data_IF_315767071998
#
_entry.id   IF_315767071998
#
_cell.length_a   1.000
_cell.length_b   1.000
_cell.length_c   1.000
_cell.angle_alpha   90.00
_cell.angle_beta   90.00
_cell.angle_gamma   90.00
#
_symmetry.space_group_name_H-M   'P 1'
#
loop_
_entity.id
_entity.type
_entity.pdbx_description
1 polymer ?
#
# COMPACT_ATOMS: atom_id res chain seq x y z
N UNK A 1 9.23 -19.00 -10.24
CA UNK A 1 8.90 -17.03 -10.89
C UNK A 1 8.05 -16.55 -10.01
N UNK A 2 7.48 -15.80 -10.55
CA UNK A 2 6.53 -14.72 -9.28
C UNK A 2 5.11 -14.55 -10.33
N UNK A 3 4.01 -14.65 -9.65
CA UNK A 3 3.00 -13.27 -10.25
C UNK A 3 2.59 -12.29 -8.85
N UNK A 4 2.38 -11.30 -10.14
CA UNK A 4 2.02 -9.70 -9.63
C UNK A 4 0.84 -9.60 -9.64
N UNK A 5 0.09 -8.96 -9.05
CA UNK A 5 -1.51 -8.01 -8.83
C UNK A 5 -1.06 -6.51 -8.58
N UNK A 6 -1.82 -5.85 -9.76
CA UNK A 6 -1.01 -4.86 -9.17
C UNK A 6 -2.06 -3.63 -9.35
N UNK A 7 -2.46 -2.24 -8.79
CA UNK A 7 -2.82 -1.32 -9.29
C UNK A 7 -1.89 -0.07 -9.49
N UNK A 8 -1.96 0.12 -10.82
CA UNK A 8 -0.73 1.50 -11.29
C UNK A 8 -1.05 2.68 -10.86
N UNK A 9 -2.08 3.19 -10.60
CA UNK A 9 -2.73 4.34 -10.04
C UNK A 9 -3.86 4.31 -8.87
N UNK A 10 -3.63 4.39 -7.71
CA UNK A 10 -4.49 4.21 -6.89
C UNK A 10 -4.87 5.99 -6.43
N UNK A 11 -6.01 6.23 -6.00
CA UNK A 11 -6.62 7.35 -5.96
C UNK A 11 -6.46 8.64 -7.25
N UNK A 12 -6.06 7.50 -8.53
CA UNK A 12 -6.50 8.27 -10.04
C UNK A 12 -7.55 9.43 -10.07
N UNK A 13 -8.71 9.46 -8.88
CA UNK A 13 -10.26 10.35 -8.94
C UNK A 13 -9.28 11.84 -8.64
N UNK A 14 -8.29 11.43 -7.59
CA UNK A 14 -8.04 12.84 -7.06
C UNK A 14 -6.52 13.07 -7.46
N UNK A 15 -5.63 13.12 -8.87
CA UNK A 15 -4.77 13.20 -8.93
C UNK A 15 -4.70 14.93 -9.66
N UNK A 16 -5.31 15.70 -9.87
CA UNK A 16 -6.10 16.68 -10.32
C UNK A 16 -6.26 17.46 -9.39
N UNK A 17 -6.77 17.00 -8.31
CA UNK A 17 -6.57 17.97 -6.69
C UNK A 17 -5.15 17.68 -6.51
N UNK A 18 -4.38 17.92 -6.19
CA UNK A 18 -2.61 17.61 -6.02
C UNK A 18 -2.74 16.87 -4.89
N UNK A 19 -3.70 15.89 -4.56
CA UNK A 19 -3.27 14.97 -3.16
C UNK A 19 -2.61 13.87 -3.95
N UNK A 20 -2.76 12.74 -2.39
CA UNK A 20 -1.55 12.01 -2.03
C UNK A 20 -2.49 10.86 -3.23
N UNK A 21 -1.87 10.73 -4.08
CA UNK A 21 -1.80 9.36 -5.13
C UNK A 21 -0.80 7.81 -5.13
N UNK A 22 -0.77 6.89 -5.38
CA UNK A 22 0.41 5.87 -4.93
C UNK A 22 -0.17 4.60 -5.98
N UNK A 23 0.75 3.63 -5.84
CA UNK A 23 0.92 2.13 -6.56
C UNK A 23 0.79 1.23 -5.54
N UNK A 24 -0.24 0.22 -5.75
CA UNK A 24 -0.06 -1.09 -4.98
C UNK A 24 0.10 -2.47 -5.69
N UNK A 25 1.16 -3.56 -4.91
CA UNK A 25 1.03 -4.16 -5.74
C UNK A 25 1.33 -5.61 -4.40
N UNK A 26 0.64 -6.50 -4.80
CA UNK A 26 1.31 -8.31 -4.08
C UNK A 26 2.03 -8.94 -4.84
N UNK A 27 2.37 -9.95 -4.16
CA UNK A 27 3.98 -10.53 -5.06
C UNK A 27 3.39 -12.46 -4.79
N UNK A 28 3.18 -12.78 -5.59
CA UNK A 28 2.80 -13.79 -4.79
C UNK A 28 3.86 -15.12 -5.55
N UNK A 29 4.64 -16.48 -5.02
CA UNK A 29 5.26 -17.68 -5.69
C UNK A 29 4.49 -17.90 -6.85
N UNK A 30 4.89 -18.66 -8.19
CA UNK A 30 4.51 -19.13 -9.00
C UNK A 30 3.99 -18.14 -10.20
N UNK A 31 3.14 -18.74 -11.04
CA UNK A 31 2.59 -18.43 -12.09
C UNK A 31 1.23 -18.09 -12.51
N UNK A 32 0.57 -18.33 -11.46
CA UNK A 32 -0.61 -18.51 -11.43
C UNK A 32 -1.97 -17.61 -9.84
N UNK A 33 -2.32 -17.03 -9.74
CA UNK A 33 -3.03 -16.40 -8.81
C UNK A 33 -4.84 -16.90 -8.68
N UNK A 34 -4.87 -18.35 -9.50
CA UNK A 34 -6.10 -18.29 -9.04
C UNK A 34 -5.92 -19.50 -7.84
N UNK A 35 -6.88 -20.07 -6.52
CA UNK A 35 -6.25 -20.48 -5.75
C UNK A 35 -5.13 -20.30 -4.70
N UNK A 36 -5.39 -19.05 -4.60
CA UNK A 36 -4.61 -18.70 -3.52
C UNK A 36 -4.86 -17.50 -3.07
N UNK A 37 -4.80 -16.87 -1.68
CA UNK A 37 -5.03 -16.20 -0.49
C UNK A 37 -4.14 -15.07 -0.55
N UNK A 38 -4.18 -14.25 0.66
CA UNK A 38 -3.70 -12.87 0.84
C UNK A 38 -2.74 -12.75 1.60
N UNK A 39 -2.71 -14.73 2.11
CA UNK A 39 -1.44 -14.98 3.57
C UNK A 39 -0.67 -15.87 2.37
N UNK A 40 -0.70 -16.01 1.17
CA UNK A 40 -0.21 -16.89 0.51
C UNK A 40 1.19 -15.95 -0.10
N UNK A 41 1.21 -14.08 -0.25
CA UNK A 41 1.91 -13.44 -0.55
C UNK A 41 3.17 -13.70 0.28
N UNK A 42 4.22 -13.21 -0.95
CA UNK A 42 5.80 -12.84 -0.30
C UNK A 42 6.18 -11.84 -0.32
N UNK A 43 5.57 -10.60 -0.75
CA UNK A 43 5.72 -9.42 -0.74
C UNK A 43 4.90 -8.51 -0.63
N UNK A 44 4.34 -7.43 -0.18
CA UNK A 44 3.16 -6.42 -0.82
C UNK A 44 3.62 -5.01 -0.48
N UNK A 45 3.51 -4.39 -1.22
CA UNK A 45 3.99 -2.99 -1.47
C UNK A 45 3.20 -1.89 -2.00
N UNK A 46 3.43 -0.78 -1.24
CA UNK A 46 2.54 0.50 -1.67
C UNK A 46 3.91 1.96 -2.15
N UNK A 47 3.80 2.39 -3.09
CA UNK A 47 4.28 3.87 -3.08
C UNK A 47 3.59 4.78 -3.23
N UNK A 48 3.75 5.81 -2.64
CA UNK A 48 2.82 7.01 -2.45
C UNK A 48 3.86 8.18 -2.75
N UNK A 49 2.86 8.84 -3.54
CA UNK A 49 3.55 10.18 -4.53
C UNK A 49 3.16 11.65 -3.58
N UNK A 50 3.54 12.03 -3.52
CA UNK A 50 3.08 13.76 -2.60
C UNK A 50 4.99 14.65 -2.43
N UNK A 51 4.51 15.65 -1.69
CA UNK A 51 6.22 16.22 -2.25
C UNK A 51 7.10 15.55 -1.66
N UNK A 52 6.84 14.65 -1.06
CA UNK A 52 7.67 13.34 -0.93
C UNK A 52 7.41 12.10 -0.99
N UNK A 53 8.05 11.25 -2.24
CA UNK A 53 7.75 10.05 -2.74
C UNK A 53 8.39 9.11 -1.35
N UNK A 54 7.65 8.22 -1.28
CA UNK A 54 7.63 6.96 -0.71
C UNK A 54 7.43 5.52 -0.96
N UNK A 55 7.98 4.20 -0.49
CA UNK A 55 8.19 3.45 -1.42
C UNK A 55 7.59 2.14 0.30
N UNK A 56 6.82 1.90 0.92
CA UNK A 56 6.22 0.76 2.00
C UNK A 56 6.18 -0.69 1.79
N UNK A 57 7.35 -1.65 1.92
CA UNK A 57 7.35 -2.75 1.29
C UNK A 57 7.16 -3.92 2.55
N UNK A 58 6.17 -4.99 2.95
CA UNK A 58 6.61 -6.32 3.52
C UNK A 58 7.10 -7.56 2.84
N UNK A 59 8.05 -7.96 3.45
CA UNK A 59 8.23 -9.14 2.53
C UNK A 59 7.99 -10.28 3.94
N UNK A 60 7.34 -11.30 3.35
CA UNK A 60 7.09 -12.61 4.50
C UNK A 60 8.26 -13.30 5.61
N UNK A 61 9.99 -13.13 4.82
CA UNK A 61 10.34 -13.36 5.48
C UNK A 61 11.17 -12.61 6.35
N UNK A 62 10.76 -10.90 6.57
CA UNK A 62 11.20 -10.08 6.96
C UNK A 62 10.35 -9.35 7.74
N UNK A 63 11.04 -8.94 8.98
CA UNK A 63 9.74 -8.29 10.07
C UNK A 63 9.35 -7.01 9.72
N UNK A 64 7.92 -6.84 10.23
CA UNK A 64 7.65 -5.48 9.95
C UNK A 64 7.15 -5.13 8.34
N UNK A 65 7.49 -4.22 8.32
CA UNK A 65 6.86 -3.17 7.14
C UNK A 65 8.16 -2.53 7.08
N UNK A 66 8.59 -1.79 5.66
CA UNK A 66 10.15 -0.89 5.69
C UNK A 66 9.78 -0.02 4.98
N UNK A 67 9.64 1.41 4.93
CA UNK A 67 9.22 2.37 4.18
C UNK A 67 10.87 2.74 3.52
N UNK A 68 10.80 3.45 2.45
CA UNK A 68 12.04 4.21 1.81
C UNK A 68 11.72 5.58 1.11
N UNK A 69 12.48 6.48 1.19
CA UNK A 69 12.42 7.43 0.80
C UNK A 69 13.08 8.02 -0.95
N UNK A 70 12.54 7.70 -1.18
CA UNK A 70 13.30 9.00 -2.96
C UNK A 70 13.95 10.09 -2.73
N UNK A 71 15.15 10.04 -2.78
CA UNK A 71 16.09 11.19 -2.82
C UNK A 71 16.02 11.91 -4.35
N UNK A 72 16.32 13.35 -4.24
CA UNK A 72 16.24 13.38 -5.21
C UNK A 72 17.90 12.97 -6.57
N UNK A 73 18.48 11.98 -6.27
CA UNK A 73 19.77 11.23 -7.17
C UNK A 73 19.08 9.97 -7.11
N UNK A 74 17.91 9.50 -7.08
CA UNK A 74 17.15 8.61 -7.47
C UNK A 74 17.03 7.26 -7.06
N UNK A 75 17.69 7.85 -5.82
CA UNK A 75 18.15 6.90 -5.23
C UNK A 75 16.78 6.54 -3.66
N UNK A 76 16.72 4.76 -3.46
CA UNK A 76 15.47 4.85 -2.43
C UNK A 76 16.56 4.49 -0.96
N UNK A 77 16.11 5.63 -0.07
CA UNK A 77 16.88 5.74 1.41
C UNK A 77 16.36 4.94 2.49
N UNK A 78 16.45 3.77 3.33
CA UNK A 78 15.92 3.39 4.25
C UNK A 78 15.31 4.10 5.44
N UNK A 79 14.03 4.55 5.47
CA UNK A 79 14.32 6.12 6.90
C UNK A 79 12.84 5.35 7.67
N UNK A 80 12.54 4.35 7.90
CA UNK A 80 11.68 3.72 9.29
C UNK A 80 11.41 1.92 8.96
N UNK A 81 11.16 1.54 9.62
CA UNK A 81 10.46 0.19 10.15
C UNK A 81 9.81 0.48 11.25
N UNK A 82 8.15 -0.59 10.58
CA UNK A 82 6.96 -0.45 11.49
C UNK A 82 6.69 -2.27 12.06
N UNK A 83 6.82 -2.30 13.28
CA UNK A 83 6.66 -3.98 13.23
C UNK A 83 5.20 -3.63 14.01
N UNK A 84 4.89 -2.76 14.61
CA UNK A 84 3.41 -2.85 15.40
C UNK A 84 2.70 -1.15 15.17
N UNK A 85 1.43 -1.53 14.94
CA UNK A 85 0.72 -0.45 15.40
C UNK A 85 -0.20 -0.25 16.75
N UNK A 86 0.21 0.64 17.15
CA UNK A 86 -0.94 1.27 18.51
C UNK A 86 -2.37 1.72 18.49
N UNK A 87 -3.00 1.97 19.41
CA UNK A 87 -4.07 2.27 19.38
C UNK A 87 -4.03 3.66 19.09
N UNK A 88 -4.89 3.99 18.23
CA UNK A 88 -4.87 5.71 17.84
C UNK A 88 -6.48 6.47 17.75
N UNK A 89 -6.33 7.49 17.81
CA UNK A 89 -7.64 8.53 17.44
C UNK A 89 -8.42 8.96 16.23
N UNK A 90 -7.74 8.33 15.71
CA UNK A 90 -7.82 8.62 14.12
C UNK A 90 -8.33 7.91 13.47
N UNK A 91 -10.00 8.08 12.38
CA UNK A 91 -10.45 7.29 11.86
C UNK A 91 -10.82 7.73 10.75
N UNK A 92 -10.50 6.73 9.67
CA UNK A 92 -10.75 7.58 8.02
C UNK A 92 -11.90 6.05 7.35
N UNK A 93 -12.93 6.74 7.43
CA UNK A 93 -14.06 6.03 6.87
C UNK A 93 -14.04 6.73 5.60
N UNK A 94 -13.64 5.43 4.24
CA UNK A 94 -14.54 5.78 3.22
C UNK A 94 -15.75 6.11 3.18
N UNK A 95 -16.64 7.04 2.32
CA UNK A 95 -17.92 7.34 2.07
C UNK A 95 -18.52 7.15 3.13
N UNK A 96 -18.72 8.09 4.89
CA UNK A 96 -19.02 8.16 5.87
C UNK A 96 -20.60 8.47 5.64
N UNK A 97 -21.04 8.73 4.48
CA UNK A 97 -22.18 8.74 4.13
C UNK A 97 -23.41 7.79 4.19
N UNK A 98 -22.72 7.13 3.28
CA UNK A 98 -23.11 5.56 3.39
C UNK A 98 -23.77 4.90 4.29
N UNK A 99 -23.04 5.44 5.46
CA UNK A 99 -23.58 4.74 6.91
C UNK A 99 -24.88 5.27 7.38
N UNK A 100 -25.09 6.40 7.06
CA UNK A 100 -26.40 6.86 6.93
C UNK A 100 -27.55 6.52 5.96
N UNK A 101 -27.44 6.15 4.89
CA UNK A 101 -28.48 5.86 3.59
C UNK A 101 -28.51 4.77 4.00
N UNK A 102 -27.60 3.78 3.74
CA UNK A 102 -27.51 1.96 3.86
C UNK A 102 -27.93 1.56 4.93
N UNK A 103 -28.22 0.63 6.18
CA UNK A 103 -28.94 0.07 6.91
C UNK A 103 -27.20 -1.33 7.22
N UNK A 104 -27.24 -1.23 6.14
CA UNK A 104 -26.16 -2.84 6.17
C UNK A 104 -24.55 -2.43 5.70
N UNK A 105 -24.40 -0.82 5.55
CA UNK A 105 -23.13 -0.11 5.52
C UNK A 105 -22.05 -0.55 6.69
#
# INVERSE_FOLDING_TARGET
>A
GFSVAFDPLDGSSIVDTNFTVGTIFGVWPGDKLTGVTGGDQVAAAMGIYNPRSTFIVSLKDSPGTHEFLLLDEGKWQHVKDTTTIGEGKMFSPGNLRATFDNPDY
#
